data_IF_297840917327
#
_entry.id   IF_297840917327
#
_cell.length_a   1.000
_cell.length_b   1.000
_cell.length_c   1.000
_cell.angle_alpha   90.00
_cell.angle_beta   90.00
_cell.angle_gamma   90.00
#
_symmetry.space_group_name_H-M   'P 1'
#
loop_
_entity.id
_entity.type
_entity.pdbx_description
1 polymer ?
#
# COMPACT_ATOMS: atom_id res chain seq x y z
N UNK A 1 21.05 6.45 -38.16
CA UNK A 1 20.23 6.90 -37.40
C UNK A 1 19.73 8.19 -37.13
N UNK A 2 18.92 8.66 -38.35
CA UNK A 2 18.48 9.91 -39.01
C UNK A 2 16.83 9.80 -38.77
N UNK A 3 16.40 11.29 -37.87
CA UNK A 3 15.21 11.01 -37.49
C UNK A 3 14.21 10.07 -36.64
N UNK A 4 14.87 10.18 -35.54
CA UNK A 4 13.62 10.01 -34.08
C UNK A 4 13.16 10.77 -34.03
N UNK A 5 11.92 11.26 -34.54
CA UNK A 5 11.32 12.50 -34.18
C UNK A 5 10.98 12.77 -32.58
N UNK A 6 11.13 13.78 -32.34
CA UNK A 6 11.26 14.71 -31.02
C UNK A 6 10.10 13.99 -30.26
N UNK A 7 10.06 13.49 -29.02
CA UNK A 7 8.68 13.89 -28.33
C UNK A 7 8.15 14.90 -27.52
N UNK A 8 6.90 15.31 -27.82
CA UNK A 8 6.48 15.92 -27.05
C UNK A 8 6.19 16.20 -26.07
N UNK A 9 6.93 15.81 -24.79
CA UNK A 9 6.73 15.30 -23.34
C UNK A 9 5.19 16.40 -22.64
N UNK A 10 4.75 17.79 -23.32
CA UNK A 10 3.43 18.01 -23.14
C UNK A 10 3.05 17.58 -23.21
N UNK A 11 2.28 17.06 -24.52
CA UNK A 11 1.37 16.51 -25.25
C UNK A 11 1.15 14.84 -24.83
N UNK A 12 1.69 14.14 -24.10
CA UNK A 12 1.86 12.80 -24.48
C UNK A 12 0.50 11.55 -24.61
N UNK A 13 0.67 10.46 -25.18
CA UNK A 13 -0.62 10.31 -25.30
C UNK A 13 -0.45 8.96 -26.39
N UNK A 14 -0.98 7.73 -26.15
CA UNK A 14 -0.67 6.46 -26.60
C UNK A 14 -0.22 6.26 -27.79
N UNK A 15 0.42 5.24 -28.08
CA UNK A 15 1.21 4.83 -29.42
C UNK A 15 0.58 3.82 -30.04
N UNK A 16 0.19 3.49 -30.91
CA UNK A 16 -0.49 1.97 -31.94
C UNK A 16 0.77 1.95 -32.96
N UNK A 17 0.55 2.63 -33.73
CA UNK A 17 1.23 2.84 -35.13
C UNK A 17 2.51 3.80 -35.57
N UNK A 18 1.94 4.91 -35.05
CA UNK A 18 2.41 6.34 -36.03
C UNK A 18 2.59 7.33 -34.33
N UNK A 19 3.86 7.68 -34.32
CA UNK A 19 4.29 9.23 -32.81
C UNK A 19 2.94 10.06 -32.99
N UNK A 20 2.06 10.06 -31.83
CA UNK A 20 1.09 11.03 -31.53
C UNK A 20 -0.08 10.28 -32.31
N UNK A 21 -0.77 9.18 -32.82
CA UNK A 21 -1.80 8.64 -33.13
C UNK A 21 -3.09 8.25 -32.21
N UNK A 22 -2.77 7.96 -31.25
CA UNK A 22 -3.61 8.23 -29.61
C UNK A 22 -4.12 6.73 -30.09
N UNK A 23 -3.78 5.65 -30.55
CA UNK A 23 -4.33 4.47 -30.40
C UNK A 23 -3.91 3.49 -29.72
N UNK A 24 -5.63 3.07 -28.44
CA UNK A 24 -4.77 2.27 -27.69
C UNK A 24 -6.13 1.03 -27.86
N UNK A 25 -5.45 -0.36 -27.70
CA UNK A 25 -6.44 -1.73 -27.37
C UNK A 25 -6.89 -0.99 -25.60
N UNK A 26 -8.74 -1.70 -25.82
CA UNK A 26 -9.21 -1.36 -24.15
C UNK A 26 -10.18 -3.00 -24.50
N UNK A 27 -10.19 -3.10 -23.04
CA UNK A 27 -11.31 -4.58 -23.06
C UNK A 27 -11.93 -4.49 -21.30
N UNK A 28 -13.07 -4.22 -21.57
CA UNK A 28 -14.18 -4.24 -20.33
C UNK A 28 -15.22 -5.43 -20.51
N UNK A 29 -15.94 -5.68 -19.66
CA UNK A 29 -17.00 -5.89 -19.71
C UNK A 29 -18.59 -5.07 -19.07
N UNK A 30 -19.25 -5.71 -20.25
CA UNK A 30 -20.67 -4.99 -19.79
C UNK A 30 -21.77 -5.54 -19.14
N UNK A 31 -22.32 -5.37 -17.86
CA UNK A 31 -23.55 -6.55 -17.66
C UNK A 31 -24.78 -6.45 -18.42
N UNK A 32 -24.81 -7.02 -19.60
CA UNK A 32 -25.48 -7.23 -20.92
C UNK A 32 -25.73 -8.01 -21.63
N UNK A 33 -26.71 -8.51 -22.05
CA UNK A 33 -26.95 -9.63 -23.29
C UNK A 33 -25.82 -9.59 -24.37
N UNK A 34 -25.42 -10.98 -24.46
CA UNK A 34 -24.65 -10.58 -26.26
C UNK A 34 -25.69 -10.42 -27.26
N UNK A 35 -25.06 -9.50 -27.99
CA UNK A 35 -25.73 -8.83 -29.14
C UNK A 35 -25.06 -7.58 -29.61
N UNK A 36 -25.82 -6.94 -31.03
CA UNK A 36 -25.38 -6.08 -31.64
C UNK A 36 -25.92 -4.78 -31.22
N UNK A 37 -26.68 -4.39 -29.96
CA UNK A 37 -26.49 -3.96 -28.99
C UNK A 37 -26.18 -3.67 -27.69
N UNK A 38 -25.22 -4.82 -27.21
CA UNK A 38 -24.35 -4.57 -26.28
C UNK A 38 -23.11 -4.21 -27.07
N UNK A 39 -22.27 -3.91 -28.29
CA UNK A 39 -21.57 -4.18 -29.14
C UNK A 39 -21.45 -2.46 -29.39
N UNK A 40 -22.90 -1.71 -29.55
CA UNK A 40 -23.50 -0.27 -29.83
C UNK A 40 -23.07 0.60 -28.14
N UNK A 41 -23.48 -0.06 -27.25
CA UNK A 41 -23.76 0.06 -25.93
C UNK A 41 -22.26 0.40 -25.54
N UNK A 42 -20.74 -0.28 -25.96
CA UNK A 42 -19.62 -0.55 -25.49
C UNK A 42 -19.15 0.89 -26.49
N UNK A 43 -18.99 1.25 -27.83
CA UNK A 43 -18.92 2.06 -28.47
C UNK A 43 -19.43 3.32 -27.86
N UNK A 44 -20.71 3.81 -27.87
CA UNK A 44 -20.77 4.84 -27.11
C UNK A 44 -20.22 5.05 -26.12
N UNK A 45 -20.01 4.45 -24.91
CA UNK A 45 -19.29 4.29 -23.55
C UNK A 45 -17.90 4.64 -24.18
N UNK A 46 -17.22 3.82 -25.59
CA UNK A 46 -16.11 4.18 -25.56
C UNK A 46 -15.49 5.80 -25.86
N UNK A 47 -16.65 6.64 -26.68
CA UNK A 47 -16.76 7.64 -27.48
C UNK A 47 -16.32 8.42 -25.68
N UNK A 48 -17.63 8.48 -24.98
CA UNK A 48 -17.75 9.01 -23.47
C UNK A 48 -16.67 9.01 -22.93
N UNK A 49 -15.76 8.07 -22.79
CA UNK A 49 -14.36 7.93 -22.04
C UNK A 49 -13.59 8.98 -22.97
N UNK A 50 -13.44 9.53 -24.05
CA UNK A 50 -12.81 10.00 -24.65
C UNK A 50 -11.91 9.56 -25.81
N UNK A 51 -12.43 8.29 -26.80
CA UNK A 51 -12.00 7.93 -27.44
C UNK A 51 -12.90 8.01 -29.21
N UNK A 52 -12.03 8.46 -30.02
CA UNK A 52 -12.85 8.94 -31.13
C UNK A 52 -12.03 7.65 -32.05
N UNK A 53 -13.72 7.27 -32.89
CA UNK A 53 -13.48 5.93 -33.40
C UNK A 53 -13.24 4.94 -33.34
N UNK A 54 -14.38 4.51 -32.20
CA UNK A 54 -13.87 3.22 -31.25
C UNK A 54 -14.74 2.28 -31.67
N UNK A 55 -13.72 1.25 -32.11
CA UNK A 55 -14.51 -0.36 -32.52
C UNK A 55 -14.11 -1.42 -32.12
N UNK A 56 -15.34 -2.56 -31.74
CA UNK A 56 -15.37 -3.08 -30.88
C UNK A 56 -14.62 -4.37 -31.90
N UNK A 57 -13.38 -5.22 -32.01
CA UNK A 57 -12.75 -6.17 -32.82
C UNK A 57 -13.13 -7.63 -32.49
N UNK A 58 -13.18 -8.06 -30.99
CA UNK A 58 -14.08 -8.94 -29.92
C UNK A 58 -14.75 -8.47 -29.18
N UNK A 59 -16.05 -9.45 -29.15
CA UNK A 59 -16.94 -10.07 -28.26
C UNK A 59 -17.45 -11.30 -27.61
N UNK A 60 -17.67 -11.29 -26.65
CA UNK A 60 -18.14 -12.68 -26.07
C UNK A 60 -18.76 -12.91 -25.12
N UNK A 61 -19.51 -13.75 -24.92
CA UNK A 61 -20.73 -13.79 -24.17
C UNK A 61 -20.11 -14.70 -23.00
N UNK A 62 -20.49 -14.34 -21.62
CA UNK A 62 -19.60 -15.03 -20.79
C UNK A 62 -20.56 -16.30 -19.83
N UNK A 63 -21.90 -16.17 -20.52
CA UNK A 63 -22.96 -17.05 -20.21
C UNK A 63 -23.63 -16.63 -18.77
N UNK A 64 -23.99 -15.39 -18.55
CA UNK A 64 -24.19 -14.97 -16.77
C UNK A 64 -25.19 -13.69 -17.64
N UNK A 65 -25.36 -13.19 -18.34
CA UNK A 65 -25.97 -12.28 -19.12
C UNK A 65 -25.20 -10.77 -19.49
N UNK A 66 -23.97 -11.28 -19.59
CA UNK A 66 -22.61 -9.88 -19.23
C UNK A 66 -21.86 -10.55 -20.87
N UNK A 67 -21.55 -9.29 -21.12
CA UNK A 67 -20.47 -9.62 -22.21
C UNK A 67 -19.18 -8.88 -22.30
N UNK A 68 -18.37 -9.58 -22.45
CA UNK A 68 -16.59 -8.90 -22.46
C UNK A 68 -16.56 -8.61 -24.22
N UNK A 69 -15.55 -7.63 -23.85
CA UNK A 69 -15.23 -6.62 -25.28
C UNK A 69 -13.84 -6.45 -25.55
N UNK A 70 -13.26 -6.50 -26.57
CA UNK A 70 -12.28 -6.15 -26.89
C UNK A 70 -12.13 -4.64 -27.95
N UNK A 71 -12.13 -3.39 -28.16
CA UNK A 71 -12.35 -2.44 -28.63
C UNK A 71 -10.27 -1.76 -29.04
N UNK A 72 -10.58 -1.13 -30.28
CA UNK A 72 -9.55 -0.37 -30.70
C UNK A 72 -10.07 1.43 -30.51
N UNK A 73 -9.68 2.60 -29.97
CA UNK A 73 -9.99 3.28 -30.23
C UNK A 73 -8.83 4.69 -30.10
N UNK A 74 -9.30 5.32 -30.99
CA UNK A 74 -8.11 6.86 -30.24
C UNK A 74 -7.86 7.59 -29.40
N UNK A 75 -7.51 7.51 -28.37
CA UNK A 75 -7.59 8.58 -27.36
C UNK A 75 -7.27 10.19 -27.51
N UNK A 76 -8.25 10.74 -27.06
CA UNK A 76 -7.98 12.38 -27.27
C UNK A 76 -7.24 13.14 -26.41
N UNK A 77 -7.66 12.48 -24.98
CA UNK A 77 -6.49 12.90 -24.13
C UNK A 77 -5.42 12.52 -24.32
N UNK A 78 -4.61 13.55 -23.67
CA UNK A 78 -3.12 14.05 -23.20
C UNK A 78 -2.55 14.40 -21.72
N UNK A 79 -1.27 14.09 -21.57
CA UNK A 79 -0.52 14.51 -20.74
C UNK A 79 0.38 15.30 -20.83
N UNK A 80 0.72 15.89 -19.35
CA UNK A 80 2.04 16.70 -19.41
C UNK A 80 3.19 15.96 -18.51
N UNK A 81 3.78 15.20 -19.37
CA UNK A 81 4.40 14.59 -18.31
C UNK A 81 5.58 15.52 -17.68
N UNK A 82 6.00 16.59 -17.96
CA UNK A 82 6.88 17.51 -17.19
C UNK A 82 6.14 18.21 -16.05
N UNK A 83 4.78 18.09 -15.92
CA UNK A 83 4.18 18.83 -14.79
C UNK A 83 3.89 17.73 -13.46
N UNK A 84 4.32 16.07 -13.73
CA UNK A 84 4.14 15.32 -13.33
C UNK A 84 4.97 15.32 -11.44
N UNK A 85 4.02 15.34 -10.79
CA UNK A 85 4.96 15.39 -9.02
C UNK A 85 4.07 13.90 -8.46
N UNK A 86 5.67 12.96 -9.28
CA UNK A 86 5.48 11.35 -8.20
C UNK A 86 6.15 12.47 -6.83
N UNK A 87 5.07 12.15 -5.70
CA UNK A 87 5.95 12.00 -4.34
C UNK A 87 6.83 10.53 -4.06
N UNK A 88 8.32 11.42 -4.56
CA UNK A 88 9.00 10.08 -4.39
C UNK A 88 9.45 10.13 -2.82
N UNK A 89 9.09 9.03 -1.90
CA UNK A 89 9.47 8.85 -0.55
C UNK A 89 10.87 8.13 -1.42
N UNK A 90 11.76 9.20 -0.84
CA UNK A 90 13.24 9.02 -0.63
C UNK A 90 13.41 8.92 0.90
N UNK A 91 12.81 7.13 1.08
CA UNK A 91 13.17 6.77 2.42
C UNK A 91 14.37 5.90 1.66
N UNK A 92 15.41 6.08 2.70
CA UNK A 92 16.97 4.80 2.36
C UNK A 92 16.22 3.70 2.99
N UNK A 93 15.77 2.84 2.62
CA UNK A 93 15.24 1.16 3.19
C UNK A 93 16.88 1.00 3.66
N UNK A 94 16.79 0.24 4.83
CA UNK A 94 18.26 -0.25 4.92
C UNK A 94 17.64 -1.87 5.23
N UNK A 95 18.69 -2.58 4.51
CA UNK A 95 18.06 -4.14 4.84
C UNK A 95 18.63 -4.53 6.16
N UNK A 96 17.97 -6.08 6.24
CA UNK A 96 18.51 -6.77 7.49
C UNK A 96 20.07 -6.49 7.80
N UNK A 97 20.66 -6.66 7.19
CA UNK A 97 22.42 -6.48 7.45
C UNK A 97 22.74 -5.23 7.65
N UNK A 98 22.41 -4.18 7.04
CA UNK A 98 22.86 -2.77 7.30
C UNK A 98 21.86 -2.51 8.91
N UNK A 99 20.92 -2.96 9.16
CA UNK A 99 20.29 -2.54 10.56
C UNK A 99 21.04 -3.28 11.60
N UNK A 100 21.47 -4.65 11.26
CA UNK A 100 22.60 -5.21 11.95
C UNK A 100 23.59 -4.54 12.90
N UNK A 101 24.36 -4.22 11.57
CA UNK A 101 25.63 -3.59 12.03
C UNK A 101 25.28 -2.09 12.00
N UNK A 102 24.19 -1.67 11.71
CA UNK A 102 23.77 0.28 12.32
C UNK A 102 23.18 -0.43 13.67
N UNK A 103 22.94 -0.87 14.39
CA UNK A 103 22.77 -1.77 15.68
C UNK A 103 24.23 -1.55 16.57
N UNK A 104 25.11 -2.73 16.18
CA UNK A 104 26.22 -2.64 16.15
C UNK A 104 27.21 -1.60 16.53
N UNK A 105 27.64 -0.55 15.77
CA UNK A 105 28.65 0.52 15.63
C UNK A 105 27.69 1.42 15.95
N UNK A 106 26.81 1.96 16.24
CA UNK A 106 26.24 3.15 16.42
C UNK A 106 25.47 3.15 18.11
N UNK A 107 24.80 1.86 18.15
CA UNK A 107 23.70 1.64 19.23
C UNK A 107 24.21 1.13 20.48
N UNK A 108 25.20 0.05 19.76
CA UNK A 108 26.12 -0.49 20.56
C UNK A 108 25.15 -1.64 22.04
N UNK A 109 24.90 -1.78 21.92
CA UNK A 109 23.45 -2.29 22.82
C UNK A 109 22.31 -3.31 22.22
N UNK A 110 21.81 -3.78 22.52
CA UNK A 110 20.40 -5.15 22.01
C UNK A 110 19.48 -3.76 22.01
N UNK A 111 18.52 -4.03 21.04
CA UNK A 111 17.39 -2.62 21.00
C UNK A 111 16.20 -3.65 21.66
N UNK A 112 15.35 -3.34 22.82
CA UNK A 112 14.15 -4.11 22.75
C UNK A 112 12.91 -2.84 22.56
N UNK A 113 12.28 -4.35 21.83
CA UNK A 113 10.91 -3.83 20.79
C UNK A 113 9.84 -4.53 21.66
N UNK A 114 8.87 -4.18 21.57
CA UNK A 114 7.53 -4.43 22.61
C UNK A 114 6.15 -4.35 21.56
N UNK A 115 5.76 -5.41 20.94
CA UNK A 115 4.57 -4.97 20.13
C UNK A 115 3.26 -5.98 20.23
N UNK A 116 2.16 -5.10 20.40
CA UNK A 116 0.98 -6.24 20.45
C UNK A 116 0.00 -5.76 19.44
N UNK A 117 -1.23 -6.23 19.36
CA UNK A 117 -2.66 -5.76 19.26
C UNK A 117 -2.99 -4.81 19.83
N UNK A 118 -3.67 -3.65 20.39
CA UNK A 118 -3.89 -3.16 21.70
C UNK A 118 -5.57 -2.74 21.72
N UNK A 119 -6.24 -3.08 22.86
CA UNK A 119 -7.35 -2.43 23.17
C UNK A 119 -8.12 -3.91 22.86
N UNK A 120 -8.72 -4.62 22.29
CA UNK A 120 -10.24 -5.20 21.88
C UNK A 120 -9.99 -6.14 20.70
N UNK A 121 -9.22 -5.20 19.95
CA UNK A 121 -8.60 -6.19 18.55
C UNK A 121 -7.40 -7.66 19.07
N UNK A 122 -8.42 -8.78 18.13
CA UNK A 122 -7.89 -9.89 18.49
C UNK A 122 -6.83 -9.76 17.04
N UNK A 123 -6.85 -9.39 16.07
CA UNK A 123 -6.23 -9.47 14.46
C UNK A 123 -4.36 -9.52 14.67
N UNK A 124 -3.83 -10.74 15.28
CA UNK A 124 -2.26 -10.70 15.01
C UNK A 124 -2.04 -10.83 13.81
N UNK A 125 -2.17 -10.94 12.69
CA UNK A 125 -1.51 -11.38 11.58
C UNK A 125 -0.51 -10.67 10.79
N UNK A 126 -1.25 -8.79 11.02
CA UNK A 126 -0.14 -7.75 11.01
C UNK A 126 0.79 -7.61 11.58
N UNK A 127 1.38 -7.76 12.92
CA UNK A 127 1.85 -7.92 14.26
C UNK A 127 2.62 -8.72 14.14
N UNK A 128 2.43 -10.22 14.01
CA UNK A 128 2.90 -11.27 13.80
C UNK A 128 3.79 -11.18 12.05
N UNK A 129 3.20 -10.79 11.38
CA UNK A 129 4.05 -10.50 9.69
C UNK A 129 5.73 -9.60 10.09
N UNK A 130 5.30 -9.13 11.07
CA UNK A 130 6.45 -7.61 11.62
C UNK A 130 7.59 -8.48 12.36
N UNK A 131 7.24 -8.85 13.42
CA UNK A 131 7.59 -9.54 14.93
C UNK A 131 8.28 -11.06 14.89
N UNK A 132 7.39 -11.53 13.73
CA UNK A 132 7.94 -13.33 14.10
C UNK A 132 9.20 -13.44 13.20
N UNK A 133 10.07 -14.36 13.52
CA UNK A 133 10.92 -15.42 12.91
C UNK A 133 10.73 -14.70 11.37
N UNK A 134 9.72 -15.29 11.05
CA UNK A 134 9.59 -15.68 9.46
C UNK A 134 9.01 -14.49 8.50
N UNK A 135 8.51 -13.74 9.54
CA UNK A 135 7.91 -12.03 8.89
C UNK A 135 7.45 -12.60 7.28
N UNK A 136 7.00 -11.71 6.71
CA UNK A 136 6.01 -11.71 5.48
C UNK A 136 6.76 -11.65 4.10
N UNK A 137 6.24 -11.95 3.31
CA UNK A 137 6.99 -11.65 1.40
C UNK A 137 8.49 -12.15 1.49
N UNK A 138 9.07 -12.64 1.87
CA UNK A 138 10.45 -12.82 1.88
C UNK A 138 11.36 -11.72 2.98
N UNK A 139 10.71 -10.93 3.62
CA UNK A 139 10.98 -10.00 4.39
C UNK A 139 11.02 -10.46 5.97
N UNK A 140 12.43 -10.83 6.48
CA UNK A 140 12.33 -11.56 8.19
C UNK A 140 11.66 -10.63 8.57
N UNK A 141 10.90 -11.08 10.24
CA UNK A 141 10.17 -10.34 10.91
C UNK A 141 11.47 -9.99 12.22
N UNK A 142 11.01 -9.11 13.01
CA UNK A 142 12.19 -8.37 14.06
C UNK A 142 13.11 -9.30 14.88
N UNK A 143 12.43 -10.38 15.19
CA UNK A 143 12.73 -11.47 16.13
C UNK A 143 14.19 -11.89 15.51
N UNK A 144 14.55 -11.99 14.21
CA UNK A 144 14.87 -12.85 13.61
C UNK A 144 16.57 -11.50 12.99
N UNK A 145 16.20 -10.25 13.73
CA UNK A 145 17.27 -9.42 12.98
C UNK A 145 18.33 -9.49 14.69
N UNK A 146 19.64 -9.60 14.64
CA UNK A 146 21.03 -9.32 15.68
C UNK A 146 20.97 -8.16 16.32
N UNK A 147 20.96 -8.11 17.65
CA UNK A 147 20.73 -6.60 18.22
C UNK A 147 19.73 -6.33 18.54
N UNK A 148 18.33 -6.91 18.14
CA UNK A 148 16.94 -7.08 18.56
C UNK A 148 16.51 -7.77 18.95
N UNK A 149 15.74 -7.25 20.34
CA UNK A 149 14.91 -8.13 21.01
C UNK A 149 13.46 -8.01 21.28
N UNK A 150 12.95 -8.92 20.00
CA UNK A 150 11.70 -8.54 19.75
C UNK A 150 10.51 -9.52 21.11
N UNK A 151 9.46 -8.50 21.73
CA UNK A 151 8.50 -9.08 22.40
C UNK A 151 7.14 -8.91 22.02
N UNK A 152 6.65 -9.98 21.70
CA UNK A 152 4.92 -9.96 20.72
C UNK A 152 3.93 -10.41 22.17
N UNK A 153 3.41 -9.33 22.61
CA UNK A 153 2.69 -9.46 23.69
C UNK A 153 1.03 -10.44 23.05
N UNK A 154 0.71 -10.54 21.44
CA UNK A 154 -0.14 -10.64 20.71
C UNK A 154 -1.24 -10.28 20.55
N UNK A 155 -2.62 -10.64 20.87
CA UNK A 155 -3.73 -9.60 20.63
C UNK A 155 -4.86 -9.01 22.04
N UNK A 156 -5.39 -8.06 22.40
CA UNK A 156 -6.40 -7.77 22.61
C UNK A 156 -5.69 -7.40 23.77
N UNK A 157 -4.27 -6.67 24.25
CA UNK A 157 -3.57 -6.51 25.45
C UNK A 157 -4.26 -4.82 25.09
N UNK A 158 -4.06 -4.46 26.67
CA UNK A 158 -4.12 -3.38 27.26
C UNK A 158 -3.71 -2.31 27.18
N UNK A 159 -3.61 -0.81 27.13
CA UNK A 159 -2.83 -0.46 26.49
C UNK A 159 -1.65 -0.17 28.20
N UNK A 160 -2.22 -0.42 29.44
CA UNK A 160 -2.06 -0.22 30.51
C UNK A 160 -1.19 -0.96 30.90
N UNK A 161 -1.25 -2.60 30.63
CA UNK A 161 -0.60 -3.90 30.30
C UNK A 161 0.94 -3.86 29.54
N UNK A 162 0.85 -2.83 28.21
CA UNK A 162 1.52 -2.70 27.11
C UNK A 162 2.90 -1.45 27.26
N UNK A 163 2.13 -0.58 28.22
CA UNK A 163 3.05 0.20 29.31
C UNK A 163 4.26 -0.43 30.09
N UNK A 164 3.10 -1.19 30.95
CA UNK A 164 4.12 -1.78 32.22
C UNK A 164 5.19 -2.70 31.75
N UNK A 165 4.79 -3.50 30.35
CA UNK A 165 5.94 -4.63 29.98
C UNK A 165 6.64 -3.46 29.29
N UNK A 166 6.85 -2.62 28.56
CA UNK A 166 8.01 -1.88 28.00
C UNK A 166 8.83 -0.65 29.03
N UNK A 167 8.00 -0.88 30.28
CA UNK A 167 8.63 -0.06 31.16
C UNK A 167 9.86 -1.09 32.00
N UNK A 168 8.89 -2.36 32.34
CA UNK A 168 9.35 -3.85 33.07
C UNK A 168 10.65 -3.79 32.23
N UNK A 169 10.79 -4.43 30.68
CA UNK A 169 12.04 -4.80 29.66
C UNK A 169 12.69 -3.53 29.62
N UNK A 170 12.17 -2.24 29.66
CA UNK A 170 12.85 -0.93 29.49
C UNK A 170 13.21 -1.39 27.65
N UNK A 171 11.81 -0.78 27.36
CA UNK A 171 11.65 -1.04 25.89
C UNK A 171 11.89 -0.02 25.14
N UNK A 172 12.60 0.01 24.05
CA UNK A 172 13.48 1.37 23.04
C UNK A 172 12.28 2.00 22.17
N UNK A 173 11.19 1.13 21.82
CA UNK A 173 9.99 1.11 21.13
C UNK A 173 8.78 0.25 20.97
N UNK A 174 7.28 0.82 21.05
CA UNK A 174 6.17 0.13 21.05
C UNK A 174 5.51 -0.07 19.85
N UNK A 175 5.35 -1.27 19.30
CA UNK A 175 4.49 -1.47 18.08
C UNK A 175 2.79 -1.79 18.36
N UNK A 176 2.34 -1.22 17.66
CA UNK A 176 0.61 -1.10 18.14
C UNK A 176 -0.01 -1.64 16.94
N UNK A 177 -0.31 -2.59 16.97
CA UNK A 177 -1.24 -2.96 15.83
C UNK A 177 -2.87 -3.00 16.25
N UNK A 178 -3.42 -1.81 14.93
CA UNK A 178 -4.77 -1.76 15.08
C UNK A 178 -5.69 -2.08 13.22
N UNK A 179 -6.63 -3.29 13.79
CA UNK A 179 -7.48 -3.38 12.29
C UNK A 179 -8.78 -2.52 12.27
N UNK A 180 -9.34 -3.14 13.24
CA UNK A 180 -10.36 -3.13 13.99
C UNK A 180 -10.88 -0.99 13.66
N UNK A 181 -11.43 -0.62 12.70
CA UNK A 181 -11.70 1.00 12.96
C UNK A 181 -13.14 1.13 13.17
N UNK A 182 -13.87 0.55 13.49
CA UNK A 182 -15.70 0.74 13.70
C UNK A 182 -15.52 1.92 14.55
N UNK A 183 -16.54 2.44 14.20
CA UNK A 183 -16.54 4.26 14.87
C UNK A 183 -15.39 4.76 15.52
N UNK A 184 -14.52 4.20 15.10
CA UNK A 184 -13.22 5.38 15.50
C UNK A 184 -12.05 4.49 16.06
N UNK A 185 -12.81 3.13 16.75
CA UNK A 185 -12.55 3.05 17.98
C UNK A 185 -10.66 2.98 18.18
N UNK A 186 -10.11 2.82 17.14
CA UNK A 186 -8.55 2.75 16.55
C UNK A 186 -7.96 4.22 16.97
N UNK A 187 -8.46 5.04 16.84
CA UNK A 187 -8.13 6.20 16.94
C UNK A 187 -8.30 6.93 18.47
N UNK A 188 -9.52 6.23 19.45
CA UNK A 188 -9.39 6.71 20.80
C UNK A 188 -8.27 5.82 21.53
N UNK A 189 -8.54 4.31 21.19
CA UNK A 189 -7.82 3.49 21.62
C UNK A 189 -5.92 3.99 21.44
N UNK A 190 -5.54 4.70 20.10
CA UNK A 190 -4.50 4.88 20.37
C UNK A 190 -4.28 6.39 21.11
N UNK A 191 -4.81 7.32 21.13
CA UNK A 191 -5.39 8.75 21.92
C UNK A 191 -4.98 8.09 23.59
N UNK A 192 -5.46 7.26 23.90
CA UNK A 192 -5.41 7.14 24.95
C UNK A 192 -3.77 6.18 26.09
N UNK A 193 -3.60 5.59 24.37
CA UNK A 193 -2.06 5.04 24.53
C UNK A 193 -1.18 6.07 24.29
N UNK A 194 -1.06 7.43 23.66
CA UNK A 194 -0.58 8.55 24.04
C UNK A 194 -0.20 9.10 24.95
N UNK A 195 -1.45 9.15 25.60
CA UNK A 195 -2.37 10.16 27.04
C UNK A 195 -1.42 9.60 28.06
N UNK A 196 -1.59 8.39 28.10
CA UNK A 196 -0.87 7.29 29.35
C UNK A 196 0.51 7.59 29.19
N UNK A 197 1.07 7.61 28.18
CA UNK A 197 2.83 7.51 27.84
C UNK A 197 2.93 9.12 28.21
N UNK A 198 2.17 9.93 28.02
CA UNK A 198 2.86 11.29 28.43
C UNK A 198 2.56 11.28 30.34
N UNK A 199 1.29 10.61 30.37
CA UNK A 199 1.16 10.97 31.93
C UNK A 199 2.69 10.36 33.13
N UNK A 200 2.95 9.33 32.12
CA UNK A 200 4.59 8.55 32.75
C UNK A 200 5.28 9.53 32.57
N UNK A 201 5.39 9.75 31.68
CA UNK A 201 6.35 10.81 31.16
C UNK A 201 7.55 9.69 30.62
N UNK A 202 7.05 9.41 29.67
CA UNK A 202 7.99 8.12 28.86
C UNK A 202 7.67 8.65 27.36
N UNK A 203 7.15 9.57 26.79
CA UNK A 203 6.85 9.83 25.39
C UNK A 203 8.09 10.10 24.75
N UNK A 204 8.59 10.59 25.46
CA UNK A 204 10.39 11.54 24.82
C UNK A 204 10.99 10.22 25.14
N UNK A 205 10.81 9.45 25.76
CA UNK A 205 11.81 8.46 26.15
C UNK A 205 11.60 6.87 25.05
N UNK A 206 10.55 6.72 24.48
CA UNK A 206 10.31 5.56 23.59
C UNK A 206 9.72 5.89 21.75
N UNK A 207 9.88 5.46 20.85
CA UNK A 207 9.57 5.40 19.86
C UNK A 207 8.24 4.89 19.65
N UNK A 208 7.24 5.39 19.64
CA UNK A 208 5.85 4.71 19.11
C UNK A 208 5.51 4.90 17.58
N UNK A 209 5.54 3.29 17.64
CA UNK A 209 4.93 2.87 15.96
C UNK A 209 3.75 2.59 15.80
N UNK A 210 2.55 3.41 15.06
CA UNK A 210 1.57 2.18 15.02
C UNK A 210 0.94 1.88 14.25
N UNK A 211 0.84 0.96 13.14
CA UNK A 211 0.20 0.42 11.58
C UNK A 211 -1.25 -0.24 12.10
N UNK A 212 -1.60 -0.79 10.79
CA UNK A 212 -2.98 -1.22 10.43
C UNK A 212 -3.53 -0.88 9.54
N UNK A 213 -4.60 -1.83 8.79
CA UNK A 213 -4.97 -1.44 7.49
C UNK A 213 -6.27 -0.26 7.41
#
# INVERSE_FOLDING_TARGET
MENIQKVDLTNVKPYGDTLNDGMVQMSFTLPVPYGDEASEAAKQLAEKMGFNDPAVVFSKDLGVGYTYFVMYGKCTHTVDYTSIEVPKVDMELMEREEVEEYIKENIKRDVVIVGACSGTDAHTVGIDAIMNMKGFDGHYGLERYKGIEAINMGSQVLNEELIAKAIEVKADAILVSQIVTQKDVHIANLTQLVEMMEAEGLRDKMILVCGGP
#
